data_IF_311523437707
#
_entry.id   IF_311523437707
#
_cell.length_a   1.000
_cell.length_b   1.000
_cell.length_c   1.000
_cell.angle_alpha   90.00
_cell.angle_beta   90.00
_cell.angle_gamma   90.00
#
_symmetry.space_group_name_H-M   'P 1'
#
loop_
_entity.id
_entity.type
_entity.pdbx_description
1 polymer ?
#
# COMPACT_ATOMS: atom_id res chain seq x y z
N UNK A 1 -28.80 73.84 -46.06
CA UNK A 1 -28.94 73.50 -47.59
C UNK A 1 -27.65 72.78 -47.57
N UNK A 2 -27.93 71.34 -48.15
CA UNK A 2 -27.03 70.50 -48.43
C UNK A 2 -25.47 70.21 -48.29
N UNK A 3 -24.88 69.40 -48.56
CA UNK A 3 -25.27 67.97 -48.83
C UNK A 3 -23.60 66.98 -48.76
N UNK A 4 -24.01 65.64 -47.70
CA UNK A 4 -23.13 64.32 -48.42
C UNK A 4 -21.84 64.38 -48.70
N UNK A 5 -21.34 63.35 -47.93
CA UNK A 5 -20.04 62.31 -48.04
C UNK A 5 -19.20 62.57 -48.55
N UNK A 6 -17.36 61.91 -49.06
CA UNK A 6 -17.24 60.43 -48.46
C UNK A 6 -15.97 60.53 -48.00
N UNK A 7 -15.72 59.55 -47.54
CA UNK A 7 -13.99 58.70 -46.92
C UNK A 7 -12.85 58.85 -47.65
N UNK A 8 -11.68 58.30 -47.43
CA UNK A 8 -10.74 57.59 -47.87
C UNK A 8 -9.19 58.07 -47.36
N UNK A 9 -8.67 57.23 -46.60
CA UNK A 9 -7.53 56.22 -46.95
C UNK A 9 -6.44 56.97 -46.67
N UNK A 10 -5.96 56.44 -45.20
CA UNK A 10 -4.79 56.79 -44.17
C UNK A 10 -3.57 56.28 -44.72
N UNK A 11 -2.69 57.16 -44.18
CA UNK A 11 -0.83 57.05 -44.27
C UNK A 11 0.13 55.81 -43.94
N UNK A 12 1.08 55.60 -44.58
CA UNK A 12 1.63 54.72 -44.27
C UNK A 12 3.13 54.91 -43.51
N UNK A 13 3.43 54.49 -42.38
CA UNK A 13 4.42 53.87 -41.97
C UNK A 13 6.32 54.80 -41.66
N UNK A 14 6.29 54.70 -40.09
CA UNK A 14 7.78 53.93 -39.53
C UNK A 14 7.50 54.29 -37.81
N UNK A 15 7.48 53.10 -37.32
CA UNK A 15 7.95 52.88 -35.39
C UNK A 15 8.44 51.55 -35.85
N UNK A 16 9.51 51.89 -35.29
CA UNK A 16 10.80 50.67 -34.78
C UNK A 16 10.29 49.86 -34.04
N UNK A 17 9.83 48.81 -33.98
CA UNK A 17 9.47 47.54 -33.27
C UNK A 17 10.74 46.59 -32.24
N UNK A 18 10.39 47.46 -31.26
CA UNK A 18 11.23 46.62 -29.92
C UNK A 18 10.55 45.54 -29.82
N UNK A 19 11.05 43.93 -30.48
CA UNK A 19 11.14 42.71 -30.36
C UNK A 19 10.72 42.58 -28.66
N UNK A 20 10.19 42.79 -27.68
CA UNK A 20 9.27 42.02 -26.32
C UNK A 20 9.43 40.36 -26.79
N UNK A 21 10.52 39.75 -26.21
CA UNK A 21 10.40 38.28 -26.44
C UNK A 21 9.55 37.76 -24.94
N UNK A 22 8.12 38.03 -24.97
CA UNK A 22 7.52 37.24 -23.81
C UNK A 22 8.00 35.52 -23.73
N UNK A 23 8.41 35.23 -22.63
CA UNK A 23 8.99 34.18 -22.31
C UNK A 23 7.67 33.31 -22.01
N UNK A 24 6.84 32.47 -22.49
CA UNK A 24 5.82 31.70 -22.26
C UNK A 24 6.28 30.33 -21.70
N UNK A 25 6.54 30.74 -20.10
CA UNK A 25 6.48 29.60 -19.31
C UNK A 25 4.87 28.52 -19.69
N UNK A 26 5.45 27.47 -20.38
CA UNK A 26 4.62 26.15 -20.47
C UNK A 26 4.65 25.62 -18.93
N UNK A 27 3.49 26.04 -18.36
CA UNK A 27 3.53 24.80 -17.27
C UNK A 27 3.08 23.71 -17.44
N UNK A 28 4.01 22.67 -17.78
CA UNK A 28 3.60 21.33 -18.13
C UNK A 28 2.89 21.02 -16.91
N UNK A 29 1.46 21.12 -16.64
CA UNK A 29 0.96 20.20 -15.66
C UNK A 29 0.72 19.12 -15.90
N UNK A 30 1.44 18.84 -15.29
CA UNK A 30 1.88 16.83 -14.85
C UNK A 30 0.65 16.30 -14.75
N UNK A 31 0.10 15.76 -15.99
CA UNK A 31 -1.40 14.73 -15.59
C UNK A 31 -0.64 14.09 -14.20
N UNK A 32 -1.65 14.17 -13.47
CA UNK A 32 -1.71 12.70 -12.08
C UNK A 32 -1.72 11.88 -12.81
N UNK A 33 -1.14 10.96 -13.34
CA UNK A 33 -1.86 9.93 -14.36
C UNK A 33 -2.13 9.03 -12.94
N UNK A 34 -3.98 8.95 -13.66
CA UNK A 34 -4.67 8.63 -13.08
C UNK A 34 -4.30 6.61 -13.24
N UNK A 35 -4.02 6.25 -12.97
CA UNK A 35 -4.12 4.81 -13.07
C UNK A 35 -5.00 4.47 -13.80
N UNK A 36 -5.60 3.99 -14.58
CA UNK A 36 -6.46 3.22 -15.29
C UNK A 36 -6.78 2.11 -14.73
N UNK A 37 -7.83 2.10 -14.13
CA UNK A 37 -8.32 0.88 -13.42
C UNK A 37 -8.34 -0.40 -14.44
N UNK A 38 -7.82 -1.84 -14.15
CA UNK A 38 -8.44 -2.84 -14.69
C UNK A 38 -9.88 -2.76 -15.09
N UNK A 39 -10.62 -2.89 -16.04
CA UNK A 39 -11.50 -2.92 -16.68
C UNK A 39 -12.42 -4.14 -15.98
N UNK A 40 -12.16 -4.49 -15.09
CA UNK A 40 -12.86 -6.01 -14.63
C UNK A 40 -11.87 -6.43 -13.44
N UNK A 41 -11.85 -6.31 -11.98
CA UNK A 41 -10.80 -6.45 -11.10
C UNK A 41 -10.80 -4.93 -9.94
N UNK A 42 -9.53 -5.35 -9.29
CA UNK A 42 -9.53 -4.65 -8.14
C UNK A 42 -9.02 -3.16 -8.64
N UNK A 43 -9.36 -2.21 -7.57
CA UNK A 43 -9.37 -0.79 -8.26
C UNK A 43 -10.21 0.03 -8.88
N UNK A 44 -11.54 -0.50 -8.65
CA UNK A 44 -12.83 0.02 -9.42
C UNK A 44 -13.10 1.33 -8.50
N UNK A 45 -12.60 2.65 -9.03
CA UNK A 45 -13.48 3.70 -7.65
C UNK A 45 -14.67 3.65 -8.38
N UNK A 46 -15.48 2.77 -9.12
CA UNK A 46 -17.28 3.04 -9.00
C UNK A 46 -17.41 1.98 -8.62
N UNK A 47 -17.10 1.16 -7.72
CA UNK A 47 -17.18 0.23 -6.81
C UNK A 47 -17.80 0.91 -5.54
N UNK A 48 -19.18 0.46 -4.92
CA UNK A 48 -20.23 0.70 -3.92
C UNK A 48 -19.60 -0.20 -2.91
N UNK A 49 -19.43 -0.31 -1.69
CA UNK A 49 -19.23 -1.04 -0.59
C UNK A 49 -20.80 -1.68 -0.26
N UNK A 50 -20.99 -2.70 -0.14
CA UNK A 50 -22.33 -3.43 0.48
C UNK A 50 -23.09 -3.12 1.75
N UNK A 51 -24.28 -3.87 1.87
CA UNK A 51 -24.53 -3.45 3.44
C UNK A 51 -23.90 -4.31 4.12
N UNK A 52 -23.23 -5.85 3.79
CA UNK A 52 -22.85 -6.95 4.27
C UNK A 52 -21.22 -6.76 4.26
N UNK A 53 -20.77 -5.71 3.53
CA UNK A 53 -19.53 -5.29 3.39
C UNK A 53 -19.25 -4.67 3.42
N UNK A 54 -19.52 -3.40 4.27
CA UNK A 54 -19.64 -1.73 4.60
C UNK A 54 -18.29 -0.93 4.01
N UNK A 55 -17.12 -1.42 4.42
CA UNK A 55 -15.39 -1.07 4.45
C UNK A 55 -14.94 -1.56 3.31
N UNK A 56 -14.73 -0.66 2.42
CA UNK A 56 -13.60 -1.05 1.16
C UNK A 56 -12.56 -1.80 1.88
N UNK A 57 -11.68 -2.40 1.27
CA UNK A 57 -10.39 -2.84 1.26
C UNK A 57 -9.30 -2.44 1.06
N UNK A 58 -8.59 -1.90 1.51
CA UNK A 58 -7.24 -1.06 0.65
C UNK A 58 -5.60 -1.98 1.33
N UNK A 59 -5.05 -2.64 -0.17
CA UNK A 59 -3.93 -3.06 0.16
C UNK A 59 -2.45 -2.80 0.11
N UNK A 60 -1.92 -3.36 0.68
CA UNK A 60 -0.61 -2.44 0.93
C UNK A 60 0.69 -3.23 1.04
N UNK A 61 1.27 -3.44 -0.44
CA UNK A 61 2.21 -4.35 -0.86
C UNK A 61 3.88 -4.38 0.81
N UNK A 62 4.49 -5.08 0.27
CA UNK A 62 5.46 -5.16 0.53
C UNK A 62 7.22 -4.13 0.02
N UNK A 63 7.93 -4.82 0.96
CA UNK A 63 9.22 -3.42 0.38
C UNK A 63 9.78 -4.56 -1.14
N UNK A 64 9.71 -3.78 -1.83
CA UNK A 64 10.45 -3.49 -3.29
C UNK A 64 8.61 -4.41 -4.20
N UNK A 65 7.32 -4.17 -3.14
CA UNK A 65 6.54 -4.60 -4.17
C UNK A 65 5.81 -4.04 -4.89
N UNK A 66 4.52 -3.65 -5.65
CA UNK A 66 3.68 -2.74 -6.21
C UNK A 66 2.04 -3.21 -6.08
N UNK A 67 1.58 -2.36 -6.37
CA UNK A 67 -0.09 -2.15 -6.24
C UNK A 67 -0.74 -3.55 -6.89
N UNK A 68 -0.05 -4.44 -7.60
CA UNK A 68 -0.19 -5.26 -8.62
C UNK A 68 -0.27 -6.89 -8.32
N UNK A 69 1.55 -7.25 -8.77
CA UNK A 69 2.30 -8.18 -8.36
C UNK A 69 2.00 -8.80 -6.92
N UNK A 70 1.75 -7.60 -5.91
CA UNK A 70 2.17 -8.58 -4.53
C UNK A 70 0.53 -9.01 -4.31
N UNK A 71 -0.62 -8.81 -4.97
CA UNK A 71 -2.13 -8.97 -5.07
C UNK A 71 -2.29 -9.58 -6.06
N UNK A 72 -2.05 -10.25 -6.87
CA UNK A 72 -3.01 -10.83 -8.33
C UNK A 72 -3.41 -12.06 -7.77
N UNK A 73 -2.90 -12.76 -6.31
CA UNK A 73 -3.72 -13.54 -5.71
C UNK A 73 -4.99 -13.51 -5.29
N UNK A 74 -4.64 -12.72 -3.69
CA UNK A 74 -5.50 -12.45 -3.21
C UNK A 74 -6.65 -11.11 -2.70
N UNK A 75 -6.32 -10.03 -4.08
CA UNK A 75 -7.04 -9.31 -4.69
C UNK A 75 -8.37 -9.85 -5.47
N UNK A 76 -8.44 -10.53 -6.02
CA UNK A 76 -9.63 -11.27 -6.83
C UNK A 76 -10.19 -12.09 -5.83
N UNK A 77 -9.93 -13.14 -4.96
CA UNK A 77 -10.57 -13.36 -4.13
C UNK A 77 -11.62 -12.42 -2.84
N UNK A 78 -11.12 -11.69 -2.82
CA UNK A 78 -11.40 -10.68 -1.88
C UNK A 78 -12.88 -10.11 -2.52
N UNK A 79 -12.57 -9.78 -3.74
CA UNK A 79 -13.69 -9.54 -5.14
C UNK A 79 -14.56 -10.39 -5.13
N UNK A 80 -14.17 -11.27 -5.16
CA UNK A 80 -15.51 -12.62 -5.05
C UNK A 80 -15.83 -13.04 -3.88
N UNK A 81 -15.50 -12.45 -2.68
CA UNK A 81 -16.66 -12.14 -1.55
C UNK A 81 -17.11 -11.46 -1.74
N UNK A 82 -17.20 -10.34 -2.22
CA UNK A 82 -18.38 -8.91 -2.07
C UNK A 82 -17.47 -7.81 -2.24
N UNK A 83 -16.12 -7.98 -1.62
CA UNK A 83 -15.45 -6.17 -1.22
C UNK A 83 -15.05 -5.36 -2.38
N UNK A 84 -15.28 -4.15 -2.22
CA UNK A 84 -14.71 -3.42 -3.15
C UNK A 84 -13.13 -3.31 -2.69
N UNK A 85 -11.89 -3.55 -3.71
CA UNK A 85 -11.14 -3.57 -2.84
C UNK A 85 -9.96 -2.71 -4.07
N UNK A 86 -9.07 -2.23 -3.42
CA UNK A 86 -8.49 -1.18 -3.46
C UNK A 86 -6.55 -1.05 -3.18
N UNK A 87 -5.62 -1.12 -4.20
CA UNK A 87 -4.22 -1.36 -3.88
C UNK A 87 -3.39 -0.02 -4.26
N UNK A 88 -2.17 0.68 -3.67
CA UNK A 88 -1.75 1.44 -4.51
C UNK A 88 -0.14 0.92 -4.41
N UNK A 89 0.82 1.56 -5.16
CA UNK A 89 2.06 2.07 -5.29
C UNK A 89 2.85 2.77 -4.45
N UNK A 90 3.26 2.78 -2.93
CA UNK A 90 3.33 3.67 -2.20
C UNK A 90 5.41 3.76 -2.14
N UNK A 91 5.85 4.73 -1.24
CA UNK A 91 6.98 4.84 -1.28
C UNK A 91 7.94 4.46 -2.56
N UNK A 92 7.59 5.02 -3.84
CA UNK A 92 8.33 5.33 -5.27
C UNK A 92 9.26 5.73 -5.00
N UNK A 93 10.42 5.35 -5.71
CA UNK A 93 11.78 6.36 -5.95
C UNK A 93 11.99 6.49 -7.33
N UNK A 94 12.73 7.52 -7.49
CA UNK A 94 13.38 8.07 -8.68
C UNK A 94 14.01 6.68 -9.68
N UNK A 95 14.26 5.65 -9.15
CA UNK A 95 15.61 4.51 -9.35
C UNK A 95 13.84 3.19 -9.75
N UNK A 96 12.90 3.69 -9.14
CA UNK A 96 11.88 2.70 -9.35
C UNK A 96 10.58 2.80 -10.04
N UNK A 97 10.75 3.99 -9.98
CA UNK A 97 9.05 4.45 -10.62
C UNK A 97 7.82 3.67 -10.47
N UNK A 98 7.08 3.68 -10.67
CA UNK A 98 5.67 2.79 -10.11
C UNK A 98 5.61 1.44 -9.94
N UNK A 99 6.83 0.64 -10.61
CA UNK A 99 7.31 -0.47 -10.97
C UNK A 99 7.83 -1.38 -9.64
N UNK A 100 8.36 -0.41 -8.64
CA UNK A 100 8.63 -0.51 -7.40
C UNK A 100 8.67 0.13 -5.99
N UNK A 101 7.80 -0.24 -5.57
CA UNK A 101 7.12 0.54 -3.97
C UNK A 101 7.83 0.57 -3.15
N UNK A 102 7.69 1.18 -1.69
CA UNK A 102 8.18 0.55 -0.46
C UNK A 102 9.36 1.06 -0.07
N UNK A 103 9.89 1.66 -1.31
CA UNK A 103 11.61 1.96 -0.93
C UNK A 103 11.78 3.77 -0.32
N UNK A 104 11.51 4.13 -0.45
CA UNK A 104 11.56 5.40 0.31
C UNK A 104 10.61 5.17 1.94
N UNK A 105 11.49 6.59 2.71
CA UNK A 105 10.80 6.18 4.04
C UNK A 105 9.49 6.35 4.60
N UNK A 106 9.43 4.83 5.21
CA UNK A 106 8.16 4.33 5.92
C UNK A 106 7.05 5.62 6.54
N UNK A 107 7.80 6.56 7.12
CA UNK A 107 7.17 8.11 7.57
C UNK A 107 6.45 8.68 6.73
N UNK A 108 7.02 8.67 5.56
CA UNK A 108 6.67 9.30 4.45
C UNK A 108 5.51 8.64 3.44
N UNK A 109 5.94 7.44 3.31
CA UNK A 109 4.52 6.40 2.69
C UNK A 109 3.81 6.69 3.52
N UNK A 110 3.61 6.46 4.81
CA UNK A 110 2.48 6.73 5.73
C UNK A 110 1.48 8.11 5.64
N UNK A 111 2.05 9.10 5.11
CA UNK A 111 0.96 10.24 4.42
C UNK A 111 0.68 9.80 3.10
N UNK A 112 1.65 9.36 2.35
CA UNK A 112 0.56 8.46 0.93
C UNK A 112 -0.59 7.52 1.32
N UNK A 113 -0.20 6.83 2.17
CA UNK A 113 -1.12 5.65 2.80
C UNK A 113 -2.69 6.84 3.10
N UNK A 114 -2.93 7.47 4.03
CA UNK A 114 -3.37 8.37 4.12
C UNK A 114 -4.29 9.10 3.28
N UNK A 115 -3.08 9.50 1.61
CA UNK A 115 -4.33 10.23 1.07
C UNK A 115 -5.33 8.98 0.15
N UNK A 116 -4.43 7.88 0.00
CA UNK A 116 -5.37 6.91 -0.67
C UNK A 116 -6.08 6.58 -0.01
N UNK A 117 -6.29 6.51 1.27
CA UNK A 117 -7.04 6.00 2.07
C UNK A 117 -8.48 6.93 2.34
N UNK A 118 -8.28 8.44 2.08
CA UNK A 118 -9.04 9.37 2.06
C UNK A 118 -9.74 9.39 0.85
N UNK A 119 -9.13 9.07 -0.37
CA UNK A 119 -9.24 8.91 -1.92
C UNK A 119 -10.35 7.62 -1.91
N UNK A 120 -9.82 6.76 -1.07
CA UNK A 120 -11.23 5.44 -1.22
C UNK A 120 -12.81 6.10 -0.49
N UNK A 121 -12.08 6.48 0.37
CA UNK A 121 -13.46 7.08 1.44
C UNK A 121 -14.71 7.58 0.67
N UNK A 122 -13.75 8.79 0.05
CA UNK A 122 -14.74 10.02 -0.52
C UNK A 122 -15.43 8.91 -1.92
N UNK A 123 -14.52 8.19 -2.36
CA UNK A 123 -14.60 7.43 -3.92
C UNK A 123 -16.10 6.60 -3.54
N UNK A 124 -15.75 5.47 -3.01
CA UNK A 124 -16.61 4.74 -1.86
C UNK A 124 -17.94 5.50 -1.27
N UNK A 125 -17.94 6.52 -0.71
CA UNK A 125 -18.82 6.57 0.36
C UNK A 125 -18.72 6.37 2.35
N UNK A 126 -17.36 5.57 2.10
CA UNK A 126 -17.47 4.69 3.36
C UNK A 126 -16.96 5.40 4.57
N UNK A 127 -17.47 5.35 5.46
CA UNK A 127 -16.82 5.80 6.54
C UNK A 127 -15.68 5.72 7.46
N UNK A 128 -15.42 4.28 7.13
CA UNK A 128 -13.56 3.71 7.40
C UNK A 128 -13.79 2.77 6.01
N UNK A 129 -12.12 2.22 6.02
CA UNK A 129 -11.76 1.38 5.20
C UNK A 129 -11.22 0.15 6.23
N UNK A 130 -10.92 -0.93 5.88
CA UNK A 130 -10.48 -1.91 6.10
C UNK A 130 -8.90 -2.37 5.49
N UNK A 131 -7.60 -2.50 6.15
CA UNK A 131 -6.12 -2.63 5.64
C UNK A 131 -5.53 -3.79 5.71
N UNK A 132 -5.49 -4.26 4.65
CA UNK A 132 -4.89 -5.81 4.81
C UNK A 132 -3.11 -5.55 4.29
N UNK A 133 -2.43 -5.74 5.15
CA UNK A 133 -0.61 -5.44 4.80
C UNK A 133 -0.23 -6.63 4.96
N UNK A 134 1.01 -6.82 3.80
CA UNK A 134 2.13 -8.15 3.59
C UNK A 134 3.74 -7.67 4.23
N UNK A 135 4.63 -8.34 4.98
CA UNK A 135 5.44 -7.42 5.04
C UNK A 135 5.53 -5.92 5.37
N UNK A 136 6.48 -5.08 4.83
CA UNK A 136 6.31 -3.44 5.22
C UNK A 136 5.31 -2.94 4.70
N UNK A 137 4.42 -3.60 4.29
CA UNK A 137 2.85 -3.28 4.14
C UNK A 137 2.05 -3.47 5.70
N UNK A 138 3.09 -3.98 6.49
CA UNK A 138 2.59 -4.04 8.13
C UNK A 138 2.44 -2.96 9.43
N UNK A 139 3.76 -2.84 9.04
CA UNK A 139 4.47 -2.31 10.08
C UNK A 139 4.53 -0.47 9.95
N UNK A 140 4.61 0.10 7.87
CA UNK A 140 3.95 1.02 7.57
C UNK A 140 2.65 1.86 8.38
N UNK A 141 1.64 0.81 7.49
CA UNK A 141 0.17 1.20 8.01
C UNK A 141 0.07 1.11 9.65
N UNK A 142 0.66 0.59 10.34
CA UNK A 142 0.67 0.86 11.54
C UNK A 142 1.01 1.83 12.58
N UNK A 143 1.87 2.62 11.64
CA UNK A 143 2.67 3.73 11.82
C UNK A 143 1.53 4.88 11.58
N UNK A 144 1.01 4.57 9.89
CA UNK A 144 0.15 5.63 9.87
C UNK A 144 -1.55 5.67 11.07
N UNK A 145 -1.75 4.96 11.16
CA UNK A 145 -2.77 4.08 12.03
C UNK A 145 -2.09 5.30 13.24
N UNK A 146 -1.08 4.68 14.02
CA UNK A 146 -1.08 5.72 14.87
C UNK A 146 0.03 6.86 14.78
N UNK A 147 0.40 7.37 14.57
CA UNK A 147 0.42 8.83 14.08
C UNK A 147 0.23 9.77 12.63
N UNK A 148 -0.52 9.32 12.17
CA UNK A 148 -1.47 10.16 10.31
C UNK A 148 -2.74 10.04 10.69
N UNK A 149 -3.01 10.15 11.85
CA UNK A 149 -4.41 9.99 12.29
C UNK A 149 -5.51 8.88 11.37
N UNK A 150 -4.78 7.38 10.95
CA UNK A 150 -5.53 6.38 10.18
C UNK A 150 -6.74 5.35 11.55
N UNK A 151 -6.50 5.87 13.02
CA UNK A 151 -7.29 5.29 13.73
C UNK A 151 -8.45 5.12 13.38
N UNK A 152 -8.80 7.03 12.96
CA UNK A 152 -10.07 6.88 13.17
C UNK A 152 -10.78 6.73 11.82
N UNK A 153 -10.37 6.02 10.66
CA UNK A 153 -9.99 5.79 9.26
C UNK A 153 -10.53 4.48 8.96
N UNK A 154 -10.10 3.54 10.04
CA UNK A 154 -9.68 2.07 9.36
C UNK A 154 -10.59 1.15 10.94
N UNK A 155 -11.73 0.12 10.32
CA UNK A 155 -11.70 -0.56 11.26
C UNK A 155 -11.57 -2.09 11.62
N UNK A 156 -10.75 -2.56 10.09
CA UNK A 156 -9.90 -4.00 10.74
C UNK A 156 -8.44 -3.49 9.82
N UNK A 157 -7.48 -4.07 10.92
CA UNK A 157 -6.20 -4.13 10.37
C UNK A 157 -5.61 -5.32 10.44
N UNK A 158 -5.02 -5.71 8.58
CA UNK A 158 -5.07 -7.36 9.56
C UNK A 158 -3.62 -7.38 8.37
N UNK A 159 -2.44 -8.19 9.17
CA UNK A 159 -1.27 -7.82 8.55
C UNK A 159 -0.81 -9.40 8.42
N UNK A 160 -0.05 -9.59 7.68
CA UNK A 160 0.43 -11.19 7.29
C UNK A 160 1.95 -11.02 6.70
N UNK A 161 3.08 -11.72 7.09
CA UNK A 161 3.93 -11.48 7.13
C UNK A 161 4.75 -10.00 8.05
N UNK A 162 4.31 -10.11 8.68
CA UNK A 162 4.62 -8.76 9.79
C UNK A 162 5.73 -8.89 10.39
N UNK A 163 6.62 -7.57 10.38
CA UNK A 163 7.53 -7.47 11.47
C UNK A 163 7.72 -6.36 12.63
N UNK A 164 6.38 -6.02 13.28
CA UNK A 164 6.60 -5.18 14.43
C UNK A 164 8.06 -5.20 15.15
N UNK A 165 8.56 -5.24 15.11
CA UNK A 165 9.70 -5.16 16.23
C UNK A 165 11.15 -5.69 14.79
N UNK A 166 11.12 -5.51 13.73
CA UNK A 166 12.07 -5.31 12.74
C UNK A 166 12.64 -6.81 12.52
N UNK A 167 13.44 -6.56 11.39
CA UNK A 167 13.99 -8.23 10.99
C UNK A 167 15.50 -7.58 11.21
N UNK A 168 16.42 -8.81 11.07
CA UNK A 168 18.05 -8.80 10.78
C UNK A 168 18.67 -9.07 9.42
N UNK A 169 19.77 -8.49 9.53
CA UNK A 169 20.50 -8.33 7.99
C UNK A 169 20.03 -9.01 7.10
N UNK A 170 20.41 -10.90 7.50
CA UNK A 170 20.51 -11.97 6.85
C UNK A 170 18.73 -12.08 6.32
N UNK A 171 17.71 -11.98 7.19
CA UNK A 171 16.67 -11.53 6.36
C UNK A 171 16.42 -10.61 5.27
N UNK A 172 16.72 -9.68 5.84
CA UNK A 172 16.72 -8.66 4.21
C UNK A 172 17.85 -8.94 3.62
N UNK A 173 18.75 -9.02 3.88
CA UNK A 173 19.37 -9.45 2.62
C UNK A 173 19.04 -10.58 2.12
N UNK A 174 18.37 -11.53 2.61
CA UNK A 174 17.75 -12.95 2.00
C UNK A 174 16.54 -12.02 0.79
N UNK A 175 15.78 -11.46 1.31
CA UNK A 175 14.70 -10.74 0.57
C UNK A 175 15.31 -9.93 -0.64
N UNK A 176 16.34 -9.27 -0.17
CA UNK A 176 17.07 -8.26 -1.29
C UNK A 176 17.20 -9.51 -2.44
N UNK A 177 18.15 -10.50 -2.09
CA UNK A 177 18.44 -11.90 -3.63
C UNK A 177 17.21 -11.83 -4.04
N UNK A 178 16.32 -12.06 -3.43
CA UNK A 178 14.64 -12.71 -3.30
C UNK A 178 13.96 -11.95 -4.95
N UNK A 179 14.06 -10.64 -4.50
CA UNK A 179 13.42 -9.44 -5.33
C UNK A 179 14.39 -8.84 -6.50
N UNK A 180 15.84 -8.79 -6.31
CA UNK A 180 16.61 -8.56 -7.20
C UNK A 180 16.95 -9.71 -8.35
N UNK A 181 16.55 -10.74 -8.05
CA UNK A 181 16.75 -12.40 -9.04
C UNK A 181 15.52 -12.21 -9.81
N UNK A 182 14.55 -11.11 -9.95
CA UNK A 182 13.68 -10.62 -10.57
C UNK A 182 13.90 -10.21 -11.86
N UNK A 183 14.08 -10.37 -13.11
CA UNK A 183 14.37 -9.29 -13.97
C UNK A 183 14.07 -7.84 -14.30
N UNK A 184 14.95 -7.17 -14.32
CA UNK A 184 15.02 -5.75 -14.51
C UNK A 184 15.22 -5.09 -13.23
N UNK A 185 15.58 -6.08 -11.95
CA UNK A 185 15.83 -5.00 -10.76
C UNK A 185 17.63 -5.00 -10.45
N UNK A 186 17.75 -3.77 -10.23
CA UNK A 186 19.23 -3.27 -10.04
C UNK A 186 19.03 -2.28 -8.43
N UNK A 187 18.61 -2.93 -7.26
CA UNK A 187 17.86 -2.04 -6.30
C UNK A 187 18.88 -1.77 -5.24
N UNK A 188 20.29 -2.04 -5.33
CA UNK A 188 21.35 -1.98 -4.37
C UNK A 188 22.00 -0.91 -4.70
N UNK A 189 21.74 0.49 -4.83
CA UNK A 189 22.93 1.42 -4.60
C UNK A 189 22.65 1.68 -3.34
N UNK A 190 23.69 2.15 -2.50
CA UNK A 190 23.91 2.33 -0.61
C UNK A 190 23.13 4.19 -1.04
N UNK A 191 22.08 4.36 -0.21
CA UNK A 191 21.42 5.38 0.24
C UNK A 191 19.83 5.79 -0.82
N UNK A 192 19.79 4.84 -1.78
CA UNK A 192 18.63 5.06 -1.92
C UNK A 192 16.89 4.50 -1.52
N UNK A 193 17.46 3.28 -0.77
CA UNK A 193 16.30 2.77 -0.03
C UNK A 193 16.07 3.39 1.56
N UNK A 194 15.19 4.10 1.56
CA UNK A 194 14.91 4.82 2.88
C UNK A 194 14.18 3.88 4.01
N UNK A 195 13.22 3.32 3.96
CA UNK A 195 12.32 2.05 4.48
C UNK A 195 13.39 0.60 4.58
N UNK A 196 14.45 0.51 4.20
CA UNK A 196 15.72 -0.90 4.61
C UNK A 196 15.85 -0.51 5.72
N UNK A 197 16.47 0.81 6.06
CA UNK A 197 16.78 1.01 7.49
C UNK A 197 15.63 1.05 8.51
N UNK A 198 14.87 2.06 8.45
CA UNK A 198 13.73 1.86 9.30
C UNK A 198 12.88 0.27 9.57
N UNK A 199 13.19 -0.53 8.47
CA UNK A 199 12.84 -1.86 8.86
C UNK A 199 13.25 -2.88 9.49
N UNK A 200 14.90 -2.78 9.55
CA UNK A 200 15.98 -3.00 10.44
C UNK A 200 15.80 -2.81 11.56
N UNK A 201 15.74 -4.06 12.41
CA UNK A 201 15.86 -3.65 14.18
C UNK A 201 17.57 -3.38 14.55
N UNK A 202 18.21 -2.46 15.35
CA UNK A 202 17.10 -1.35 15.92
C UNK A 202 16.92 -0.19 14.50
N UNK A 203 15.89 0.42 14.90
CA UNK A 203 15.58 1.42 14.26
C UNK A 203 14.66 2.73 14.96
N UNK A 204 15.00 4.42 15.13
CA UNK A 204 14.05 5.01 15.41
C UNK A 204 12.78 4.89 14.83
N UNK A 205 12.38 4.67 13.90
CA UNK A 205 10.83 3.93 13.30
C UNK A 205 10.40 2.74 14.18
N UNK A 206 11.42 1.86 14.57
CA UNK A 206 10.53 1.14 15.38
C UNK A 206 10.63 1.36 16.78
N UNK A 207 12.05 1.90 16.90
CA UNK A 207 11.45 2.24 18.42
C UNK A 207 9.74 3.40 19.14
N UNK A 208 9.69 4.38 17.93
CA UNK A 208 8.94 5.28 17.99
C UNK A 208 7.48 4.46 17.51
N UNK A 209 7.63 3.17 16.88
CA UNK A 209 6.28 2.29 16.46
C UNK A 209 6.06 1.96 18.01
N UNK A 210 6.78 1.01 18.64
CA UNK A 210 6.22 0.28 19.78
C UNK A 210 6.34 0.84 21.04
N UNK A 211 6.63 2.76 21.27
CA UNK A 211 6.40 3.36 22.40
C UNK A 211 4.88 3.21 22.98
N UNK A 212 4.35 2.42 23.61
CA UNK A 212 2.78 2.15 24.37
C UNK A 212 2.09 1.41 23.82
N UNK A 213 3.04 0.44 22.95
CA UNK A 213 2.49 -0.44 22.23
C UNK A 213 2.21 0.23 20.24
N UNK A 214 2.18 -1.36 19.67
CA UNK A 214 1.64 -1.07 18.59
C UNK A 214 0.89 -0.46 17.99
N UNK A 215 -0.58 -1.38 18.67
CA UNK A 215 -2.21 -1.35 18.53
C UNK A 215 -2.49 0.36 18.85
N UNK A 216 -3.16 0.66 18.47
CA UNK A 216 -3.86 1.86 19.08
C UNK A 216 -5.68 2.19 18.99
N UNK A 217 -6.35 2.57 19.55
CA UNK A 217 -7.84 2.14 19.82
C UNK A 217 -8.36 2.62 18.46
N UNK A 218 -9.61 1.98 18.48
CA UNK A 218 -10.46 1.98 17.06
C UNK A 218 -10.36 1.06 16.02
N UNK A 219 -9.12 0.43 15.39
CA UNK A 219 -9.48 -0.64 14.72
C UNK A 219 -9.02 -1.91 15.30
N UNK A 220 -9.38 -3.06 15.19
CA UNK A 220 -9.59 -4.00 15.56
C UNK A 220 -8.27 -5.04 14.57
N UNK A 221 -7.48 -5.37 15.48
CA UNK A 221 -6.05 -5.78 14.77
C UNK A 221 -5.46 -7.01 14.97
N UNK A 222 -4.96 -8.06 13.61
CA UNK A 222 -5.01 -9.21 13.08
C UNK A 222 -3.59 -8.97 12.74
N UNK A 223 -2.75 -10.27 13.17
CA UNK A 223 -1.29 -10.38 12.72
C UNK A 223 -0.88 -11.94 12.47
N UNK A 224 -1.08 -12.27 11.09
CA UNK A 224 -0.82 -13.97 10.55
C UNK A 224 1.04 -13.77 10.30
N UNK A 225 1.64 -15.03 11.14
CA UNK A 225 2.46 -14.95 10.54
C UNK A 225 2.97 -16.55 10.61
N UNK A 226 4.36 -16.68 10.12
CA UNK A 226 4.70 -18.03 9.36
C UNK A 226 6.01 -18.64 10.70
N UNK A 227 5.88 -19.89 10.88
CA UNK A 227 7.20 -20.28 11.56
C UNK A 227 8.33 -20.74 10.47
N UNK A 228 7.53 -20.31 9.09
CA UNK A 228 8.98 -21.00 8.30
C UNK A 228 9.34 -19.46 7.84
N UNK A 229 8.80 -18.33 8.22
CA UNK A 229 9.55 -16.94 7.75
C UNK A 229 10.99 -16.64 7.70
N UNK A 230 11.60 -16.19 6.93
CA UNK A 230 13.15 -16.60 6.48
C UNK A 230 13.58 -15.46 6.62
N UNK A 231 12.61 -14.07 5.99
CA UNK A 231 12.96 -12.90 5.85
C UNK A 231 12.34 -12.11 7.21
N UNK A 232 11.59 -12.42 7.95
CA UNK A 232 11.49 -11.79 9.31
C UNK A 232 12.00 -12.82 10.34
N UNK A 233 12.92 -12.78 10.92
CA UNK A 233 13.54 -13.30 12.06
C UNK A 233 14.42 -12.85 13.08
N UNK A 234 13.52 -12.90 13.96
CA UNK A 234 12.41 -14.49 14.61
C UNK A 234 10.92 -14.13 13.81
N UNK A 235 10.29 -15.11 13.30
CA UNK A 235 8.88 -14.80 12.78
C UNK A 235 7.85 -14.09 13.84
N UNK A 236 8.43 -14.43 15.27
CA UNK A 236 7.48 -13.63 16.10
C UNK A 236 7.68 -12.31 16.29
N UNK A 237 8.86 -11.72 16.03
CA UNK A 237 8.85 -9.83 15.82
C UNK A 237 7.47 -9.66 14.50
N UNK A 238 6.62 -10.04 13.90
CA UNK A 238 5.35 -9.91 13.66
C UNK A 238 4.19 -10.17 14.35
N UNK A 239 4.35 -10.75 15.74
CA UNK A 239 3.69 -10.85 16.73
C UNK A 239 3.23 -9.81 17.04
N UNK A 240 1.96 -9.22 17.41
CA UNK A 240 2.03 -7.97 18.65
C UNK A 240 2.02 -8.30 20.46
N UNK A 241 1.17 -9.34 20.77
CA UNK A 241 0.75 -9.74 22.15
C UNK A 241 0.18 -8.60 22.87
N UNK A 242 -1.14 -7.77 22.48
CA UNK A 242 -1.39 -6.80 22.73
C UNK A 242 -2.88 -7.09 23.21
N UNK A 243 -3.05 -6.57 24.58
CA UNK A 243 -4.89 -6.67 24.54
C UNK A 243 -6.08 -6.24 22.96
N UNK A 244 -6.46 -7.29 23.22
CA UNK A 244 -7.41 -6.95 21.71
C UNK A 244 -6.63 -7.17 20.43
N UNK A 245 -5.71 -7.50 20.38
CA UNK A 245 -5.11 -8.12 19.08
C UNK A 245 -5.23 -9.71 18.89
N UNK A 246 -5.35 -9.64 17.37
CA UNK A 246 -5.28 -11.11 17.47
C UNK A 246 -3.99 -11.71 16.70
N UNK A 247 -3.09 -12.66 17.53
CA UNK A 247 -2.05 -13.03 16.74
C UNK A 247 -2.01 -14.66 16.61
N UNK A 248 -2.08 -14.98 15.24
CA UNK A 248 -2.23 -16.04 14.47
C UNK A 248 -1.00 -16.74 13.64
N UNK A 249 -0.40 -17.74 14.13
CA UNK A 249 0.56 -18.52 13.48
C UNK A 249 -0.35 -19.72 12.48
N UNK A 250 0.48 -19.05 11.17
CA UNK A 250 -0.30 -20.12 9.97
C UNK A 250 -0.36 -21.68 10.50
N UNK A 251 0.77 -22.23 10.76
CA UNK A 251 1.00 -23.58 11.10
C UNK A 251 -0.02 -23.99 12.25
N UNK A 252 -0.43 -23.34 13.18
CA UNK A 252 -0.89 -23.89 14.33
C UNK A 252 -2.72 -23.98 13.78
N UNK A 253 -3.26 -23.20 12.39
CA UNK A 253 -4.33 -23.24 11.65
C UNK A 253 -4.31 -24.24 11.03
N UNK A 254 -3.29 -24.79 10.23
CA UNK A 254 -2.58 -25.52 8.92
C UNK A 254 -1.20 -26.01 8.92
N UNK A 255 -0.88 -27.26 9.97
CA UNK A 255 0.23 -27.77 9.79
C UNK A 255 1.02 -28.36 8.49
N UNK A 256 -0.23 -28.78 7.63
CA UNK A 256 0.67 -29.21 6.37
C UNK A 256 0.76 -28.16 5.65
N UNK A 257 0.43 -26.50 6.02
CA UNK A 257 1.25 -25.35 4.87
C UNK A 257 2.40 -24.96 5.33
N UNK A 258 3.59 -24.85 4.62
CA UNK A 258 4.56 -24.78 5.09
C UNK A 258 5.14 -23.27 4.25
N UNK A 259 4.03 -22.29 4.10
CA UNK A 259 4.31 -20.95 3.49
C UNK A 259 5.75 -20.33 4.13
N UNK A 260 6.75 -19.94 3.76
CA UNK A 260 7.60 -19.31 4.08
C UNK A 260 7.01 -17.22 3.90
N UNK A 261 8.01 -16.32 3.93
CA UNK A 261 7.32 -14.57 3.74
C UNK A 261 7.14 -14.60 2.60
N UNK A 262 6.87 -14.93 1.32
CA UNK A 262 6.83 -14.34 0.16
C UNK A 262 5.37 -15.58 -0.37
N UNK A 263 5.71 -16.49 -0.25
CA UNK A 263 4.51 -17.10 -0.67
C UNK A 263 2.88 -17.30 0.35
N UNK A 264 3.06 -16.85 1.52
CA UNK A 264 1.67 -16.25 2.24
C UNK A 264 1.12 -15.34 0.74
N UNK A 265 1.86 -14.56 0.72
CA UNK A 265 1.23 -13.56 -0.81
C UNK A 265 -0.01 -14.23 -1.82
N UNK A 266 0.54 -15.45 -2.10
CA UNK A 266 -0.31 -16.56 -2.81
C UNK A 266 -1.17 -17.63 -1.88
N UNK A 267 -1.34 -17.39 -0.37
CA UNK A 267 -1.15 -18.64 0.09
C UNK A 267 -3.34 -18.91 0.36
N UNK A 268 -3.72 -19.57 -0.03
CA UNK A 268 -5.02 -19.94 0.20
C UNK A 268 -5.42 -19.62 1.68
N UNK A 269 -4.88 -20.20 2.48
CA UNK A 269 -5.33 -20.21 4.13
C UNK A 269 -4.87 -18.90 4.74
N UNK A 270 -3.84 -18.03 4.31
CA UNK A 270 -3.46 -16.72 4.40
C UNK A 270 -4.76 -16.28 4.11
N UNK A 271 -5.51 -16.02 2.61
CA UNK A 271 -6.15 -15.34 2.17
C UNK A 271 -7.71 -15.71 3.23
N UNK A 272 -8.24 -17.46 3.50
CA UNK A 272 -9.42 -17.51 4.63
C UNK A 272 -9.16 -16.75 5.98
N UNK A 273 -7.95 -16.45 6.08
CA UNK A 273 -7.90 -16.15 7.38
C UNK A 273 -7.79 -14.28 7.07
N UNK A 274 -7.85 -14.01 6.72
CA UNK A 274 -7.75 -12.21 5.70
C UNK A 274 -8.84 -12.42 5.54
N UNK A 275 -10.05 -12.93 5.31
CA UNK A 275 -11.79 -12.94 4.65
C UNK A 275 -12.38 -12.89 6.46
N UNK A 276 -11.70 -14.05 7.22
CA UNK A 276 -12.06 -14.05 8.58
C UNK A 276 -12.14 -12.69 9.48
N UNK A 277 -10.74 -12.11 9.38
CA UNK A 277 -10.18 -10.89 9.98
C UNK A 277 -11.12 -9.44 9.77
N UNK A 278 -11.35 -9.78 8.42
CA UNK A 278 -12.40 -8.30 7.60
C UNK A 278 -14.15 -8.69 7.83
N UNK A 279 -14.43 -9.91 8.23
CA UNK A 279 -15.55 -10.17 8.84
C UNK A 279 -15.94 -11.64 9.86
N UNK A 280 -15.55 -11.47 10.69
CA UNK A 280 -15.57 -12.04 12.26
C UNK A 280 -17.02 -13.03 12.60
N UNK A 281 -17.66 -12.05 11.60
CA UNK A 281 -19.33 -13.03 12.27
C UNK A 281 -19.95 -13.94 11.01
N UNK A 282 -19.50 -13.18 10.08
CA UNK A 282 -20.20 -13.57 8.67
C UNK A 282 -19.56 -14.27 8.11
N UNK A 283 -18.02 -14.53 7.65
CA UNK A 283 -16.85 -15.22 7.28
C UNK A 283 -17.31 -16.89 7.53
N UNK A 284 -16.77 -17.66 6.86
CA UNK A 284 -16.87 -18.98 7.43
C UNK A 284 -15.77 -19.20 7.67
N UNK A 285 -15.22 -20.38 8.64
CA UNK A 285 -14.35 -19.96 9.60
C UNK A 285 -13.10 -21.46 7.96
N UNK A 286 -12.03 -20.38 7.96
CA UNK A 286 -11.01 -20.96 7.56
C UNK A 286 -10.59 -22.72 7.06
N UNK A 287 -10.72 -23.24 6.09
CA UNK A 287 -10.39 -24.24 5.84
C UNK A 287 -9.03 -24.46 5.56
N UNK A 288 -7.99 -25.69 5.92
CA UNK A 288 -6.79 -26.20 6.12
C UNK A 288 -6.56 -26.84 4.64
N UNK A 289 -6.03 -26.05 3.48
CA UNK A 289 -5.42 -26.30 2.35
C UNK A 289 -4.01 -26.50 2.88
N UNK A 290 -3.61 -27.84 2.13
CA UNK A 290 -2.05 -28.34 2.29
C UNK A 290 -1.57 -27.19 1.26
N UNK A 291 -0.28 -26.77 1.56
CA UNK A 291 0.36 -25.57 0.95
C UNK A 291 2.13 -25.78 1.04
N UNK A 292 2.73 -25.53 -0.06
CA UNK A 292 4.28 -26.30 0.04
C UNK A 292 5.27 -25.62 -0.32
N UNK A 293 5.12 -24.00 -0.25
CA UNK A 293 5.93 -23.12 -0.61
C UNK A 293 7.15 -22.32 -0.33
N UNK A 294 8.30 -22.73 0.26
CA UNK A 294 8.70 -22.32 1.31
C UNK A 294 9.42 -21.33 1.42
N UNK A 295 9.24 -19.80 0.83
CA UNK A 295 10.24 -19.04 0.75
C UNK A 295 8.90 -17.48 1.10
#
# INVERSE_FOLDING_TARGET
MRARVTNGGATKTRRILTTLVAALTFTIAVPAAASAAPSSGWNDWSCKPSATHPEPVVLVHGLGGNATTNWFYHAPKLENAGYCVYSLTYGATVLGGQLFGGLASMRKSAVELGAFVDRVRASTGADKVDIVGHSEGTTMPAYYLKFEGGAEKVKHFVGFGSNFKGTSLNGLSGLAKAVLSLPGIDLLADGVCGACREYLAPSDFLDDLARGGVSVAGPAYTSIVSRHDRVVTPYTSGVLNEPGATDIVLQNRCGADVSGHLSQAIDPNVTGLILKALDPEGAPAPKCVPFFAPL
#
